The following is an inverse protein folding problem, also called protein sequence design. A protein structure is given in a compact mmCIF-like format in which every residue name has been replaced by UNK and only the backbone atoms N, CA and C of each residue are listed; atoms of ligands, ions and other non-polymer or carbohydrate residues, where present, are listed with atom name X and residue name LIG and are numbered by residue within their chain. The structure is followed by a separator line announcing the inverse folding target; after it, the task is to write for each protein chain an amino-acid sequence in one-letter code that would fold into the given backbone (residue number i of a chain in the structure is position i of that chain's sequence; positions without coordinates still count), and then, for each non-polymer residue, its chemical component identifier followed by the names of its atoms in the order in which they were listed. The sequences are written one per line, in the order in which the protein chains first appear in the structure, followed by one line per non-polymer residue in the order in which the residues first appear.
data_IF_110068922811
#
_entry.id   IF_110068922811
#
_cell.length_a   1.000
_cell.length_b   1.000
_cell.length_c   1.000
_cell.angle_alpha   90.00
_cell.angle_beta   90.00
_cell.angle_gamma   90.00
#
_symmetry.space_group_name_H-M   'P 1'
#
loop_
_entity.id
_entity.type
_entity.pdbx_description
1 polymer ?
#
# COMPACT_ATOMS: atom_id res chain seq x y z
N UNK A 1 13.63 -40.33 17.18
CA UNK A 1 12.99 -39.30 17.80
C UNK A 1 12.53 -37.72 17.21
N UNK A 2 12.98 -37.41 16.62
CA UNK A 2 12.58 -35.73 15.99
C UNK A 2 11.26 -36.49 14.89
N UNK A 3 10.95 -37.37 14.56
CA UNK A 3 10.04 -37.71 13.47
C UNK A 3 8.71 -37.58 14.63
N UNK A 4 8.79 -38.58 15.53
CA UNK A 4 7.43 -38.66 16.63
C UNK A 4 7.45 -36.81 17.12
N UNK A 5 8.88 -36.00 17.55
CA UNK A 5 8.39 -34.59 18.13
C UNK A 5 7.41 -33.79 16.90
N UNK A 6 7.82 -34.13 15.57
CA UNK A 6 7.33 -33.30 14.94
C UNK A 6 5.65 -34.10 14.10
N UNK A 7 5.44 -34.98 14.88
CA UNK A 7 3.93 -35.48 14.59
C UNK A 7 3.19 -34.89 16.06
N UNK A 8 3.33 -35.08 17.60
CA UNK A 8 3.34 -34.24 18.72
C UNK A 8 2.93 -32.83 18.70
N UNK A 9 3.49 -32.20 18.05
CA UNK A 9 3.70 -30.78 17.86
C UNK A 9 1.99 -30.22 16.60
N UNK A 10 1.96 -31.13 15.80
CA UNK A 10 1.08 -30.78 14.79
C UNK A 10 1.39 -30.16 13.71
N UNK A 11 3.21 -30.35 13.45
CA UNK A 11 4.07 -30.04 12.44
C UNK A 11 4.51 -31.04 11.32
N UNK A 12 3.00 -31.82 11.36
CA UNK A 12 2.98 -33.19 10.36
C UNK A 12 3.65 -32.93 9.14
N UNK A 13 2.91 -33.78 7.97
CA UNK A 13 3.10 -33.48 6.20
C UNK A 13 2.99 -32.01 6.06
N UNK A 14 1.99 -31.36 6.45
CA UNK A 14 1.56 -29.97 6.31
C UNK A 14 2.54 -28.86 6.62
N UNK A 15 3.20 -28.96 7.37
CA UNK A 15 4.20 -27.85 7.45
C UNK A 15 5.13 -28.44 6.72
N UNK A 16 5.45 -29.29 6.33
CA UNK A 16 6.73 -30.07 5.13
C UNK A 16 6.23 -29.02 4.55
N UNK A 17 5.17 -28.75 3.63
CA UNK A 17 4.45 -28.31 2.21
C UNK A 17 4.30 -26.78 2.53
N UNK A 18 4.74 -26.30 3.64
CA UNK A 18 4.35 -24.65 3.79
C UNK A 18 5.58 -23.88 2.95
N UNK A 19 5.34 -23.11 1.80
CA UNK A 19 6.25 -22.46 1.62
C UNK A 19 6.04 -20.74 2.36
N UNK A 20 7.51 -20.41 2.60
CA UNK A 20 7.47 -19.08 3.27
C UNK A 20 6.74 -17.89 2.03
N UNK A 21 5.97 -17.30 2.59
CA UNK A 21 5.44 -15.86 1.47
C UNK A 21 6.31 -15.25 1.23
N UNK A 22 7.30 -15.14 1.75
CA UNK A 22 8.85 -14.02 1.71
C UNK A 22 8.99 -14.42 0.12
N UNK A 23 9.16 -15.78 -0.46
CA UNK A 23 9.46 -16.24 -1.98
C UNK A 23 8.91 -15.61 -2.70
N UNK A 24 7.79 -14.99 -2.66
CA UNK A 24 6.16 -14.49 -3.32
C UNK A 24 6.39 -12.93 -3.44
N UNK A 25 7.41 -11.88 -2.38
CA UNK A 25 7.07 -10.56 -2.02
C UNK A 25 8.58 -10.26 -3.00
N UNK A 26 8.01 -9.43 -3.97
CA UNK A 26 9.38 -8.63 -4.67
C UNK A 26 10.19 -7.39 -3.90
N UNK A 27 9.57 -6.86 -2.72
CA UNK A 27 9.74 -5.93 -1.89
C UNK A 27 11.28 -6.37 -1.34
N UNK A 28 12.87 -5.76 -1.53
CA UNK A 28 13.89 -5.82 -0.80
C UNK A 28 14.44 -5.01 0.30
N UNK A 29 14.09 -3.62 0.18
CA UNK A 29 14.64 -2.49 0.88
C UNK A 29 14.12 -1.51 0.07
N UNK A 30 14.37 -0.43 1.72
CA UNK A 30 14.53 1.36 0.91
C UNK A 30 15.88 1.47 0.52
N UNK A 31 15.80 1.92 -0.69
CA UNK A 31 16.98 2.98 -1.42
C UNK A 31 17.03 4.37 -1.20
N UNK A 32 15.85 5.03 -0.77
CA UNK A 32 15.80 5.98 -0.10
C UNK A 32 14.33 6.29 0.63
N UNK A 33 14.00 7.38 1.60
CA UNK A 33 12.91 7.51 2.56
C UNK A 33 11.39 6.98 1.68
N UNK A 34 11.21 7.39 0.47
CA UNK A 34 10.30 6.64 -0.32
C UNK A 34 10.12 6.05 -1.56
N UNK A 35 11.45 5.51 -1.90
CA UNK A 35 11.80 4.65 -2.45
C UNK A 35 11.99 3.22 -1.95
N UNK A 36 11.42 2.07 -2.42
CA UNK A 36 11.82 0.77 -2.71
C UNK A 36 12.39 0.36 -3.49
N UNK A 37 13.20 -0.69 -3.64
CA UNK A 37 14.07 -1.56 -4.53
C UNK A 37 13.49 -2.96 -4.37
N UNK A 38 13.09 -3.41 -5.24
CA UNK A 38 12.91 -4.57 -5.86
C UNK A 38 13.78 -5.63 -6.28
N UNK A 39 13.72 -7.41 -6.36
CA UNK A 39 14.53 -8.27 -6.40
C UNK A 39 15.10 -8.02 -7.84
N UNK A 40 14.25 -7.52 -8.98
CA UNK A 40 14.69 -7.28 -10.26
C UNK A 40 15.46 -6.23 -10.96
N UNK A 41 15.87 -5.08 -9.85
CA UNK A 41 16.20 -3.87 -9.93
C UNK A 41 15.31 -2.69 -10.17
N UNK A 42 13.44 -3.45 -9.99
CA UNK A 42 12.54 -2.33 -10.45
C UNK A 42 12.76 -1.62 -9.08
N UNK A 43 12.07 -0.30 -9.41
CA UNK A 43 11.79 0.74 -7.90
C UNK A 43 10.31 1.33 -8.30
N UNK A 44 10.37 1.41 -7.03
CA UNK A 44 8.45 1.56 -6.48
C UNK A 44 8.34 2.84 -5.90
N UNK A 45 7.46 3.68 -5.91
CA UNK A 45 7.18 4.91 -4.68
C UNK A 45 5.82 4.83 -4.65
N UNK A 46 5.34 4.89 -3.51
CA UNK A 46 3.84 4.81 -3.50
C UNK A 46 3.35 6.64 -2.99
N UNK A 47 2.09 6.84 -3.75
CA UNK A 47 1.45 8.35 -3.49
C UNK A 47 0.39 8.02 -2.64
N UNK A 48 -0.16 8.76 -1.49
CA UNK A 48 -1.60 8.26 -1.16
C UNK A 48 -2.01 10.03 -1.52
N UNK A 49 -3.39 9.66 -1.64
CA UNK A 49 -4.40 10.72 -1.89
C UNK A 49 -5.66 10.47 -0.62
N UNK A 50 -5.51 11.95 -0.58
CA UNK A 50 -6.92 12.21 0.45
C UNK A 50 -8.21 12.09 -0.21
N UNK A 51 -8.21 12.20 -1.26
CA UNK A 51 -9.39 12.52 -2.18
C UNK A 51 -10.03 13.73 -1.81
N UNK A 52 -10.93 13.91 -2.50
CA UNK A 52 -11.85 15.48 -3.01
C UNK A 52 -13.12 15.22 -3.12
N UNK A 53 -13.98 16.08 -2.08
CA UNK A 53 -14.94 16.03 -1.93
C UNK A 53 -15.99 17.27 -3.65
N UNK A 54 -16.56 16.22 -4.50
CA UNK A 54 -16.66 16.63 -5.82
C UNK A 54 -18.18 17.06 -5.82
N UNK A 55 -18.78 16.97 -4.73
CA UNK A 55 -20.45 16.95 -4.70
C UNK A 55 -20.96 18.76 -4.62
N UNK A 56 -19.75 19.43 -4.33
CA UNK A 56 -20.17 20.77 -3.98
C UNK A 56 -19.29 21.81 -5.26
N UNK A 57 -18.52 21.23 -5.88
CA UNK A 57 -17.70 21.62 -6.95
C UNK A 57 -18.13 22.30 -8.54
N UNK A 58 -17.81 22.86 -9.04
CA UNK A 58 -18.35 23.32 -10.33
C UNK A 58 -18.24 22.51 -11.44
N UNK A 59 -18.86 22.36 -12.38
CA UNK A 59 -18.42 21.58 -13.61
C UNK A 59 -17.39 21.91 -14.61
N UNK A 60 -16.83 23.38 -14.47
CA UNK A 60 -15.97 24.09 -14.78
C UNK A 60 -14.30 23.20 -14.42
N UNK A 61 -13.94 23.41 -13.23
CA UNK A 61 -13.47 22.92 -12.23
C UNK A 61 -13.28 21.26 -12.21
N UNK A 62 -14.38 20.60 -12.66
CA UNK A 62 -13.99 18.95 -12.46
C UNK A 62 -13.18 18.75 -14.24
N UNK A 63 -13.64 19.74 -14.80
CA UNK A 63 -13.46 19.65 -16.38
C UNK A 63 -11.81 20.24 -16.07
N UNK A 64 -11.58 20.67 -15.65
CA UNK A 64 -9.83 21.29 -15.75
C UNK A 64 -9.49 20.42 -14.90
N UNK A 65 -9.21 19.67 -13.88
CA UNK A 65 -9.20 18.63 -13.46
C UNK A 65 -8.74 17.40 -14.10
N UNK A 66 -9.91 16.80 -14.61
CA UNK A 66 -9.46 16.26 -15.84
C UNK A 66 -8.67 16.17 -16.67
N UNK A 67 -8.50 17.63 -17.09
CA UNK A 67 -6.97 17.96 -17.98
C UNK A 67 -5.81 17.78 -17.52
N UNK A 68 -5.57 18.18 -16.13
CA UNK A 68 -4.62 17.82 -15.61
C UNK A 68 -4.28 16.00 -15.05
N UNK A 69 -5.42 15.65 -15.18
CA UNK A 69 -5.00 14.00 -14.55
C UNK A 69 -4.65 13.69 -15.91
N UNK A 70 -5.27 13.70 -17.14
CA UNK A 70 -4.73 13.40 -18.48
C UNK A 70 -2.91 13.91 -19.20
N UNK A 71 -2.60 15.39 -18.37
CA UNK A 71 -1.76 15.63 -18.54
C UNK A 71 -0.92 14.94 -17.64
N UNK A 72 -0.66 14.47 -16.43
CA UNK A 72 0.20 13.85 -15.72
C UNK A 72 0.18 12.53 -16.10
N UNK A 73 -0.94 11.65 -16.81
CA UNK A 73 -0.87 10.52 -17.42
C UNK A 73 0.41 10.37 -18.87
N UNK A 74 0.19 11.74 -19.66
CA UNK A 74 0.71 11.66 -20.70
C UNK A 74 2.33 11.99 -20.22
N UNK A 75 2.46 12.63 -19.23
CA UNK A 75 3.59 12.86 -18.70
C UNK A 75 4.36 11.27 -17.89
N UNK A 76 3.51 10.14 -17.79
CA UNK A 76 4.62 9.43 -17.41
C UNK A 76 4.24 8.09 -18.59
N UNK A 77 3.99 8.79 -19.77
CA UNK A 77 4.03 7.91 -21.34
C UNK A 77 5.14 7.16 -21.63
N UNK A 78 5.88 7.15 -21.20
CA UNK A 78 7.41 6.72 -21.09
C UNK A 78 7.24 5.51 -21.09
N UNK A 79 7.87 4.50 -21.87
CA UNK A 79 7.72 2.49 -21.86
C UNK A 79 8.62 2.48 -20.15
N UNK A 80 9.36 3.32 -19.46
CA UNK A 80 10.30 3.19 -18.33
C UNK A 80 9.12 3.15 -17.07
N UNK A 81 7.75 3.64 -16.87
CA UNK A 81 7.24 3.69 -15.57
C UNK A 81 5.86 3.06 -16.70
N UNK A 82 5.83 2.41 -14.77
CA UNK A 82 3.89 2.23 -14.92
C UNK A 82 3.21 2.44 -13.47
N UNK A 83 2.21 3.21 -13.85
CA UNK A 83 1.52 3.88 -12.94
C UNK A 83 0.08 2.54 -12.48
N UNK A 84 -0.12 2.38 -10.98
CA UNK A 84 -0.79 1.48 -10.58
C UNK A 84 -1.68 2.22 -9.55
N UNK A 85 -3.36 2.06 -9.39
CA UNK A 85 -4.35 2.83 -9.27
C UNK A 85 -4.61 1.71 -7.78
N UNK A 86 -4.55 2.17 -6.65
CA UNK A 86 -4.92 0.92 -5.41
C UNK A 86 -6.26 1.80 -4.86
N UNK A 87 -7.30 1.31 -4.52
CA UNK A 87 -8.49 1.65 -3.82
C UNK A 87 -8.69 0.78 -2.71
N UNK A 88 -8.58 1.14 -1.44
CA UNK A 88 -8.86 0.16 -0.43
C UNK A 88 -10.11 0.92 0.22
N UNK A 89 -10.91 -0.24 0.18
CA UNK A 89 -11.85 0.29 1.07
C UNK A 89 -12.35 -0.56 1.85
N UNK A 90 -12.23 0.49 3.60
CA UNK A 90 -12.48 0.03 4.89
C UNK A 90 -13.87 0.77 5.62
N UNK A 91 -14.43 -0.56 6.44
CA UNK A 91 -15.53 -0.18 7.25
C UNK A 91 -14.57 0.61 7.93
N UNK A 92 -15.73 2.15 8.86
CA UNK A 92 -15.29 3.01 9.77
C UNK A 92 -16.00 2.73 10.49
N UNK A 93 -16.13 3.08 11.80
CA UNK A 93 -16.74 3.77 12.91
C UNK A 93 -16.60 5.15 12.83
N UNK A 94 -18.05 5.86 12.81
CA UNK A 94 -17.65 7.20 12.91
C UNK A 94 -18.53 8.09 14.16
N UNK A 95 -17.09 8.68 15.27
CA UNK A 95 -17.67 8.81 16.38
C UNK A 95 -17.78 10.52 15.86
N UNK A 96 -18.73 11.22 16.66
CA UNK A 96 -18.89 13.04 16.52
C UNK A 96 -18.85 12.89 17.88
N UNK A 97 -17.31 13.63 18.07
CA UNK A 97 -17.50 14.06 19.58
C UNK A 97 -17.15 15.29 19.46
N UNK A 98 -17.74 15.91 21.04
CA UNK A 98 -18.10 17.28 21.09
C UNK A 98 -18.57 17.29 23.07
N UNK A 99 -18.23 18.83 23.13
CA UNK A 99 -18.91 19.76 24.13
C UNK A 99 -20.00 20.05 23.88
N UNK A 100 -20.55 19.80 24.59
CA UNK A 100 -22.50 20.71 24.28
C UNK A 100 -22.69 21.07 25.62
N UNK A 101 -22.98 22.49 26.03
CA UNK A 101 -23.35 23.18 27.35
C UNK A 101 -24.40 22.82 27.68
N UNK A 102 -25.46 22.12 26.86
CA UNK A 102 -26.99 21.79 26.89
C UNK A 102 -27.41 20.59 26.89
N UNK A 103 -27.66 19.82 28.05
CA UNK A 103 -28.36 18.63 27.99
C UNK A 103 -29.33 17.85 26.92
N UNK A 104 -29.79 18.96 26.23
CA UNK A 104 -30.52 18.61 24.89
C UNK A 104 -29.97 18.47 23.98
N UNK A 105 -28.58 19.00 23.94
CA UNK A 105 -27.92 18.52 22.52
C UNK A 105 -27.45 17.64 22.82
N UNK A 106 -26.54 16.97 23.93
CA UNK A 106 -26.37 15.99 24.74
C UNK A 106 -27.34 14.53 23.70
N UNK A 107 -28.79 14.59 24.40
CA UNK A 107 -28.98 13.49 24.06
C UNK A 107 -30.03 13.77 22.50
N UNK A 108 -29.50 14.81 21.99
CA UNK A 108 -29.97 14.67 20.78
C UNK A 108 -28.11 14.08 19.69
N UNK A 109 -27.53 14.46 20.15
CA UNK A 109 -25.88 13.73 19.45
C UNK A 109 -26.07 12.18 19.85
N UNK A 110 -26.71 11.69 20.77
CA UNK A 110 -26.34 10.31 21.25
C UNK A 110 -27.36 9.46 20.56
N UNK A 111 -28.72 10.18 20.22
CA UNK A 111 -29.83 9.72 19.21
C UNK A 111 -28.97 9.77 18.04
N UNK A 112 -28.46 10.63 17.86
CA UNK A 112 -28.05 11.21 16.49
C UNK A 112 -26.87 9.49 16.14
N UNK A 113 -26.16 9.46 17.33
CA UNK A 113 -24.91 8.40 16.64
C UNK A 113 -25.25 6.88 17.05
N UNK A 114 -26.55 6.85 17.54
CA UNK A 114 -26.86 5.72 17.71
C UNK A 114 -27.44 4.86 16.30
N UNK A 115 -28.27 5.83 15.60
CA UNK A 115 -28.42 5.91 14.14
C UNK A 115 -27.41 5.74 13.17
N UNK A 116 -26.49 6.55 13.53
CA UNK A 116 -25.30 6.38 12.63
C UNK A 116 -24.52 5.10 12.73
N UNK A 117 -24.46 4.80 14.16
CA UNK A 117 -23.69 2.79 13.92
C UNK A 117 -24.50 2.07 13.66
N UNK A 118 -26.00 2.36 13.39
CA UNK A 118 -26.76 1.45 12.65
C UNK A 118 -26.76 1.26 11.09
N UNK A 119 -25.53 1.98 10.90
CA UNK A 119 -25.07 2.17 9.29
C UNK A 119 -23.90 1.93 9.13
N UNK A 120 -24.19 0.50 8.18
CA UNK A 120 -22.65 0.77 7.85
C UNK A 120 -21.58 1.60 7.03
N UNK A 121 -20.54 2.14 7.75
CA UNK A 121 -19.81 3.49 6.72
C UNK A 121 -18.57 3.05 6.48
N UNK A 122 -18.07 3.58 5.13
CA UNK A 122 -16.97 3.02 4.34
C UNK A 122 -15.97 4.20 4.40
N UNK A 123 -14.83 4.43 4.07
CA UNK A 123 -13.99 5.31 3.31
C UNK A 123 -13.26 4.80 2.47
N UNK A 124 -12.67 5.10 1.04
CA UNK A 124 -11.76 4.77 0.47
C UNK A 124 -10.60 5.51 0.75
N UNK A 125 -9.33 4.68 0.91
CA UNK A 125 -8.32 5.23 0.76
C UNK A 125 -7.36 4.79 -0.89
N UNK A 126 -6.77 6.36 -1.22
CA UNK A 126 -6.51 5.36 -2.43
C UNK A 126 -5.19 5.93 -2.67
N UNK A 127 -4.89 5.37 -3.17
CA UNK A 127 -3.20 5.14 -3.44
C UNK A 127 -2.43 4.92 -4.98
N UNK A 128 -1.34 5.63 -5.24
CA UNK A 128 -1.15 5.47 -6.54
C UNK A 128 0.41 4.91 -6.52
N UNK A 129 0.83 3.86 -7.17
CA UNK A 129 2.11 3.38 -7.29
C UNK A 129 2.45 3.59 -8.59
N UNK A 130 3.81 4.60 -8.55
CA UNK A 130 4.86 4.52 -9.73
C UNK A 130 5.78 3.42 -9.41
N UNK A 131 6.10 3.19 -10.89
CA UNK A 131 6.89 1.84 -10.81
C UNK A 131 8.11 1.79 -11.92
N UNK A 132 9.14 2.24 -11.39
CA UNK A 132 10.04 2.47 -12.58
C UNK A 132 10.31 0.89 -12.98
N UNK A 133 10.31 0.36 -14.45
CA UNK A 133 11.24 -0.54 -14.61
C UNK A 133 13.08 -0.03 -14.70
N UNK A 134 13.54 -1.28 -14.16
CA UNK A 134 14.97 -1.21 -14.25
C UNK A 134 14.90 -2.01 -15.65
N UNK A 135 16.08 -1.44 -16.48
CA UNK A 135 16.16 -1.30 -17.30
C UNK A 135 16.38 -2.92 -18.32
N UNK A 136 15.16 -3.43 -18.33
CA UNK A 136 15.03 -5.11 -19.05
C UNK A 136 13.75 -4.85 -20.08
N UNK A 137 13.62 -3.28 -20.53
CA UNK A 137 12.58 -3.46 -21.67
C UNK A 137 13.70 -3.51 -22.82
N UNK A 138 12.69 -4.41 -23.82
CA UNK A 138 13.02 -4.35 -25.41
C UNK A 138 14.03 -3.20 -26.07
N UNK A 139 15.33 -3.69 -25.95
CA UNK A 139 16.09 -3.09 -26.14
C UNK A 139 17.31 -4.06 -26.60
N UNK A 140 17.42 -3.66 -27.96
CA UNK A 140 18.06 -5.21 -28.87
C UNK A 140 19.52 -5.26 -28.11
N UNK A 141 20.32 -6.28 -28.84
CA UNK A 141 21.55 -7.03 -28.45
C UNK A 141 22.76 -6.01 -28.10
N UNK A 142 22.56 -5.08 -28.04
CA UNK A 142 23.77 -4.25 -27.99
C UNK A 142 23.79 -3.68 -26.26
N UNK A 143 22.90 -3.76 -26.01
CA UNK A 143 22.11 -3.33 -24.53
C UNK A 143 22.73 -4.66 -23.86
N UNK A 144 22.80 -5.76 -24.37
CA UNK A 144 22.89 -6.92 -23.54
C UNK A 144 24.42 -7.28 -23.38
N UNK A 145 24.95 -6.58 -23.81
CA UNK A 145 26.67 -6.31 -24.49
C UNK A 145 27.07 -5.40 -22.99
N UNK A 146 26.34 -4.01 -22.93
CA UNK A 146 26.76 -3.32 -22.15
C UNK A 146 26.35 -3.63 -20.48
N UNK A 147 25.19 -4.54 -20.18
CA UNK A 147 24.94 -5.43 -19.39
C UNK A 147 26.26 -6.34 -19.06
N UNK A 148 26.34 -6.61 -19.32
CA UNK A 148 27.82 -7.52 -19.06
C UNK A 148 28.96 -6.72 -19.04
N UNK A 149 29.20 -5.70 -19.48
CA UNK A 149 30.52 -4.94 -19.00
C UNK A 149 30.36 -4.04 -17.46
N UNK A 150 29.13 -3.65 -17.25
CA UNK A 150 28.58 -3.05 -16.46
C UNK A 150 28.52 -3.99 -15.42
N UNK A 151 28.01 -5.36 -15.25
CA UNK A 151 28.19 -5.75 -13.96
C UNK A 151 29.54 -6.39 -13.73
N UNK A 152 30.72 -5.90 -14.32
CA UNK A 152 31.64 -6.32 -13.56
C UNK A 152 32.23 -4.53 -13.01
N UNK A 153 31.58 -3.91 -13.11
CA UNK A 153 32.05 -2.40 -12.37
C UNK A 153 30.58 -2.28 -11.37
N UNK A 154 30.94 -2.18 -10.25
CA UNK A 154 30.29 -2.05 -8.47
C UNK A 154 29.80 -0.49 -8.75
N UNK A 155 30.88 0.26 -8.90
CA UNK A 155 30.30 1.66 -8.98
C UNK A 155 29.61 2.40 -10.05
N UNK A 156 30.06 1.56 -11.41
CA UNK A 156 28.82 2.34 -12.06
C UNK A 156 27.42 1.76 -11.96
N UNK A 157 27.42 0.24 -11.72
CA UNK A 157 26.17 0.33 -11.28
C UNK A 157 25.32 0.87 -9.83
N UNK A 158 26.05 1.17 -9.05
CA UNK A 158 25.61 2.23 -7.62
C UNK A 158 25.40 3.70 -8.22
N UNK A 159 26.00 4.16 -8.88
CA UNK A 159 25.85 5.22 -10.21
C UNK A 159 24.26 5.30 -10.91
N UNK A 160 24.78 4.33 -11.44
CA UNK A 160 23.72 4.14 -12.19
C UNK A 160 22.20 4.08 -11.11
N UNK A 161 22.17 3.40 -10.20
CA UNK A 161 21.08 3.13 -9.61
C UNK A 161 20.53 4.37 -8.38
N UNK A 162 21.66 5.29 -8.38
CA UNK A 162 21.48 6.69 -7.81
C UNK A 162 20.37 7.63 -8.75
N UNK A 163 21.19 7.29 -10.01
CA UNK A 163 20.63 8.23 -10.97
C UNK A 163 19.26 7.73 -11.20
N UNK A 164 18.75 6.36 -11.08
CA UNK A 164 17.31 5.63 -11.26
C UNK A 164 16.61 6.45 -10.12
N UNK A 165 17.36 6.44 -8.83
CA UNK A 165 15.85 6.91 -8.04
C UNK A 165 16.12 8.49 -7.79
N UNK A 166 16.64 8.93 -7.95
CA UNK A 166 16.53 10.51 -8.08
C UNK A 166 15.45 10.91 -9.19
N UNK A 167 15.63 10.67 -10.69
CA UNK A 167 14.79 10.08 -11.24
C UNK A 167 13.35 9.84 -10.59
N UNK A 168 13.21 9.12 -10.22
CA UNK A 168 11.86 8.35 -9.75
C UNK A 168 11.60 9.58 -8.86
N UNK A 169 12.32 9.83 -7.74
CA UNK A 169 11.94 10.92 -6.52
C UNK A 169 11.40 12.33 -7.34
N UNK A 170 11.89 12.73 -8.32
CA UNK A 170 12.01 13.95 -9.03
C UNK A 170 9.99 14.12 -9.74
N UNK A 171 10.16 12.88 -10.32
CA UNK A 171 9.11 12.02 -10.77
C UNK A 171 7.74 12.64 -9.87
N UNK A 172 8.03 11.78 -8.88
CA UNK A 172 7.01 11.52 -7.60
C UNK A 172 6.69 13.21 -7.29
N UNK A 173 7.87 13.96 -6.88
CA UNK A 173 7.41 15.38 -6.23
C UNK A 173 6.90 16.00 -7.35
N UNK A 174 7.30 16.16 -8.69
CA UNK A 174 6.25 16.69 -9.84
C UNK A 174 4.60 16.12 -9.68
N UNK A 175 4.48 14.92 -9.57
CA UNK A 175 3.33 14.42 -9.66
C UNK A 175 2.57 14.94 -7.89
N UNK A 176 2.92 14.86 -6.73
CA UNK A 176 2.64 15.41 -5.68
C UNK A 176 2.83 16.89 -5.89
N UNK A 177 2.96 17.72 -6.60
CA UNK A 177 3.10 19.07 -7.15
C UNK A 177 1.59 19.21 -7.83
N UNK A 178 1.26 18.37 -8.36
CA UNK A 178 -0.17 18.72 -9.55
C UNK A 178 -1.38 18.10 -9.11
N UNK A 179 -0.95 17.24 -7.94
CA UNK A 179 -2.05 16.56 -7.52
C UNK A 179 -2.28 17.08 -5.93
N UNK A 180 -1.89 18.29 -5.47
CA UNK A 180 -1.73 18.80 -3.97
C UNK A 180 -2.95 18.86 -3.60
N UNK A 181 -4.43 19.20 -4.54
CA UNK A 181 -5.75 19.59 -4.28
C UNK A 181 -6.21 18.13 -3.78
N UNK A 182 -5.64 17.02 -4.08
CA UNK A 182 -6.26 15.52 -3.48
C UNK A 182 -5.64 15.34 -2.14
N UNK A 183 -5.04 16.02 -1.83
CA UNK A 183 -4.08 15.85 -0.48
C UNK A 183 -2.70 15.18 -1.07
N UNK A 184 -2.35 14.72 -2.09
CA UNK A 184 -1.26 13.83 -2.66
C UNK A 184 0.08 13.80 -1.35
N UNK A 185 0.69 13.03 -1.06
CA UNK A 185 1.37 12.71 -0.04
C UNK A 185 2.59 11.26 -0.36
N UNK A 186 3.69 11.48 -0.68
CA UNK A 186 4.05 10.41 -1.04
C UNK A 186 4.28 9.31 0.46
N UNK A 187 4.56 8.44 0.83
CA UNK A 187 4.59 7.44 1.51
C UNK A 187 5.88 7.28 1.90
N UNK A 188 6.65 7.38 2.70
CA UNK A 188 8.11 7.29 3.04
C UNK A 188 8.45 7.26 4.86
N UNK A 189 9.38 6.85 5.25
CA UNK A 189 9.78 6.67 6.76
C UNK A 189 9.43 7.79 7.23
N UNK A 190 8.43 7.36 8.37
CA UNK A 190 8.61 8.61 9.18
C UNK A 190 8.63 8.21 10.76
N UNK A 191 8.89 9.45 11.45
CA UNK A 191 9.55 9.44 13.17
C UNK A 191 8.05 9.51 13.76
N UNK A 192 8.16 8.91 14.56
CA UNK A 192 6.98 9.52 15.91
C UNK A 192 7.41 9.01 17.11
N UNK A 193 6.78 10.06 17.76
CA UNK A 193 6.90 10.45 19.20
C UNK A 193 6.47 9.33 20.26
N UNK A 194 7.04 9.12 21.39
CA UNK A 194 6.61 7.98 22.41
C UNK A 194 5.25 8.30 22.91
N UNK A 195 5.08 9.31 22.78
CA UNK A 195 3.54 9.57 23.58
C UNK A 195 2.69 9.34 22.69
N UNK A 196 2.47 8.68 21.26
CA UNK A 196 1.41 8.14 20.36
C UNK A 196 1.26 6.67 20.53
N UNK A 197 2.27 6.02 21.22
CA UNK A 197 2.31 4.61 21.50
C UNK A 197 2.14 4.11 22.93
N UNK A 198 0.55 3.77 23.43
CA UNK A 198 0.26 3.54 24.97
C UNK A 198 0.35 2.03 24.65
N UNK A 199 1.58 1.69 24.71
CA UNK A 199 2.14 0.00 24.74
C UNK A 199 3.71 0.07 25.55
N UNK A 200 3.49 -0.07 26.57
CA UNK A 200 5.03 -0.96 26.82
C UNK A 200 6.51 -0.10 26.69
N UNK A 201 6.98 0.12 27.82
CA UNK A 201 8.23 -0.15 27.92
C UNK A 201 9.57 -0.73 27.43
N UNK A 202 9.78 0.28 26.00
CA UNK A 202 11.36 -0.17 25.06
C UNK A 202 12.54 -0.33 26.26
N UNK A 203 12.89 -1.46 26.14
CA UNK A 203 14.47 -1.39 27.44
C UNK A 203 15.50 -0.70 26.56
N UNK A 204 15.21 0.08 25.29
CA UNK A 204 16.06 0.27 24.72
C UNK A 204 16.53 2.02 24.75
N UNK A 205 17.04 2.87 25.60
CA UNK A 205 17.37 3.92 26.09
C UNK A 205 17.64 4.58 25.17
N UNK A 206 17.61 4.95 23.53
CA UNK A 206 18.07 6.06 22.55
C UNK A 206 16.58 6.07 22.04
N UNK A 207 16.51 7.78 22.49
CA UNK A 207 15.95 8.06 20.99
C UNK A 207 15.40 10.06 21.38
N UNK A 208 15.66 11.08 21.25
CA UNK A 208 14.68 11.91 21.58
C UNK A 208 14.31 12.49 20.13
N UNK A 209 14.41 10.84 18.86
CA UNK A 209 13.89 11.52 17.56
C UNK A 209 13.13 10.25 17.37
N UNK A 210 11.79 9.03 18.25
CA UNK A 210 11.18 8.73 18.35
C UNK A 210 11.75 7.53 17.01
N UNK A 211 11.06 6.25 17.59
CA UNK A 211 11.08 5.08 16.44
C UNK A 211 10.72 5.58 15.35
N UNK A 212 11.81 5.06 14.31
CA UNK A 212 11.35 5.25 12.60
C UNK A 212 10.17 4.10 12.63
N UNK A 213 9.08 4.44 11.61
CA UNK A 213 8.15 3.98 11.08
C UNK A 213 7.90 3.82 9.35
N UNK A 214 7.90 2.89 8.43
CA UNK A 214 7.60 2.97 6.87
C UNK A 214 6.41 2.18 6.44
N UNK A 215 5.91 3.83 6.27
CA UNK A 215 4.23 3.99 5.79
C UNK A 215 4.18 3.03 4.04
N UNK A 216 5.22 2.88 3.58
CA UNK A 216 5.38 1.66 2.55
C UNK A 216 5.32 0.41 2.82
N UNK A 217 5.92 -0.16 3.92
CA UNK A 217 5.57 -1.49 4.31
C UNK A 217 4.45 -1.43 5.21
N UNK A 218 3.82 -0.52 5.67
CA UNK A 218 2.34 -0.71 6.14
C UNK A 218 1.23 -0.52 5.04
N UNK A 219 1.85 0.16 4.10
CA UNK A 219 0.60 -0.50 2.43
C UNK A 219 0.90 -1.63 2.07
N UNK A 220 1.84 -2.35 1.90
CA UNK A 220 2.32 -3.39 1.25
C UNK A 220 1.68 -4.73 2.22
N UNK A 221 1.64 -4.02 3.69
CA UNK A 221 1.24 -5.06 4.77
C UNK A 221 0.08 -5.23 4.09
N UNK A 222 -0.97 -4.02 4.22
CA UNK A 222 -2.18 -4.40 4.10
C UNK A 222 -3.25 -4.90 2.82
N UNK A 223 -2.23 -4.66 2.17
CA UNK A 223 -2.21 -5.32 0.25
C UNK A 223 -2.79 -7.24 1.28
N UNK A 224 -1.68 -7.42 0.92
CA UNK A 224 -1.22 -8.92 1.87
C UNK A 224 -1.53 -9.37 2.55
N UNK A 225 -2.21 -8.72 3.86
CA UNK A 225 -3.18 -9.25 4.74
C UNK A 225 -4.90 -9.46 4.67
N UNK A 226 -5.12 -8.67 3.14
CA UNK A 226 -6.33 -8.54 2.64
C UNK A 226 -7.37 -7.15 4.03
N UNK A 227 -6.34 -6.27 3.96
CA UNK A 227 -6.44 -5.05 4.68
C UNK A 227 -6.58 -4.76 6.42
N UNK A 228 -5.94 -5.60 6.99
CA UNK A 228 -5.63 -5.67 8.13
C UNK A 228 -4.61 -4.19 8.20
N UNK A 229 -4.99 -3.23 8.80
CA UNK A 229 -3.96 -2.37 9.12
C UNK A 229 -2.80 -2.59 10.25
N UNK A 230 -1.71 -2.44 9.93
CA UNK A 230 -0.66 -2.99 10.86
C UNK A 230 0.22 -1.53 10.90
N UNK A 231 0.72 -0.95 11.90
CA UNK A 231 1.68 -0.53 12.10
C UNK A 231 3.01 -1.35 12.12
N UNK A 232 4.12 -1.00 11.36
CA UNK A 232 5.38 -1.53 11.19
C UNK A 232 6.43 -0.58 11.01
N UNK A 233 7.20 -0.77 12.07
CA UNK A 233 8.77 0.15 11.97
C UNK A 233 9.38 -0.10 11.24
N UNK A 234 10.62 0.30 10.73
CA UNK A 234 11.51 0.55 9.90
C UNK A 234 11.95 -0.98 9.72
N UNK A 235 12.32 -2.21 9.10
CA UNK A 235 13.09 -3.51 9.38
C UNK A 235 14.15 -3.28 9.07
N UNK A 236 14.96 -3.97 9.70
CA UNK A 236 16.38 -3.74 9.98
C UNK A 236 16.64 -4.88 8.92
N UNK A 237 15.66 -5.90 8.35
CA UNK A 237 16.21 -6.68 7.35
C UNK A 237 15.47 -6.66 6.25
N UNK A 238 15.76 -7.74 5.04
CA UNK A 238 14.74 -7.44 4.04
C UNK A 238 13.17 -7.30 4.32
N UNK A 239 12.64 -6.05 3.36
CA UNK A 239 11.33 -5.98 3.47
C UNK A 239 10.18 -7.21 3.72
N UNK A 240 11.00 -8.13 2.53
CA UNK A 240 10.36 -9.41 2.17
C UNK A 240 9.81 -9.98 3.39
N UNK A 241 10.82 -10.33 4.09
CA UNK A 241 10.63 -11.04 5.34
C UNK A 241 9.77 -10.63 6.20
N UNK A 242 10.02 -9.32 6.30
CA UNK A 242 9.09 -8.35 7.59
C UNK A 242 7.58 -7.96 7.21
N UNK A 243 7.20 -7.82 5.64
CA UNK A 243 6.05 -7.89 5.55
C UNK A 243 5.31 -9.22 5.48
N UNK A 244 6.23 -10.26 4.83
CA UNK A 244 5.62 -11.80 5.24
C UNK A 244 5.35 -12.60 6.01
N UNK A 245 4.86 -11.72 7.65
CA UNK A 245 4.66 -12.35 8.57
C UNK A 245 3.66 -13.05 8.56
N UNK A 246 2.67 -12.66 8.14
CA UNK A 246 1.44 -13.08 8.44
C UNK A 246 1.32 -14.73 7.20
N UNK A 247 0.21 -15.69 8.43
CA UNK A 247 0.21 -16.81 7.71
C UNK A 247 -1.29 -16.68 6.69
N UNK A 248 -1.25 -17.27 5.78
CA UNK A 248 -2.53 -17.56 4.81
C UNK A 248 -2.38 -19.00 4.58
N UNK A 249 -4.09 -19.10 4.82
CA UNK A 249 -4.50 -20.38 4.50
C UNK A 249 -5.32 -20.16 2.79
N UNK A 250 -5.47 -21.37 2.39
CA UNK A 250 -6.03 -20.81 0.94
C UNK A 250 -6.96 -21.96 1.49
N UNK A 251 -8.04 -21.83 0.55
CA UNK A 251 -8.78 -23.15 0.73
C UNK A 251 -9.65 -23.21 -1.21
N UNK A 252 -10.41 -23.66 -1.52
CA UNK A 252 -10.91 -23.68 -2.27
C UNK A 252 -11.70 -22.32 -3.14
N UNK A 253 -12.10 -21.38 -2.42
CA UNK A 253 -12.81 -20.21 -3.19
C UNK A 253 -12.30 -19.71 -2.06
N UNK A 254 -12.00 -19.23 -1.02
CA UNK A 254 -11.44 -18.17 0.27
C UNK A 254 -10.43 -18.45 0.23
N UNK A 255 -9.84 -17.24 0.63
CA UNK A 255 -8.59 -16.86 1.70
C UNK A 255 -8.34 -16.54 2.85
N UNK A 256 -7.69 -16.98 3.58
CA UNK A 256 -7.92 -16.46 5.18
C UNK A 256 -6.21 -15.77 5.15
N UNK A 257 -6.51 -14.64 5.87
CA UNK A 257 -5.39 -14.19 6.59
C UNK A 257 -5.29 -14.19 7.87
N UNK A 258 -4.46 -14.79 8.55
CA UNK A 258 -4.51 -14.71 9.59
C UNK A 258 -3.69 -13.53 10.33
N UNK A 259 -4.31 -12.88 11.49
CA UNK A 259 -3.57 -12.07 12.40
C UNK A 259 -3.04 -12.77 13.59
N UNK A 260 -2.12 -12.24 13.95
CA UNK A 260 -1.26 -12.11 15.90
C UNK A 260 -2.72 -12.70 16.87
N UNK A 261 -3.18 -11.70 16.34
CA UNK A 261 -5.17 -11.94 17.19
C UNK A 261 -5.83 -12.80 16.63
N UNK A 262 -6.49 -13.23 16.99
CA UNK A 262 -7.44 -14.25 15.95
C UNK A 262 -8.46 -13.04 15.54
N UNK A 263 -9.45 -12.36 16.28
CA UNK A 263 -10.11 -11.64 15.84
C UNK A 263 -9.73 -10.44 14.54
N UNK A 264 -8.41 -10.03 14.22
CA UNK A 264 -8.20 -9.69 13.58
C UNK A 264 -8.04 -10.46 11.94
N UNK A 265 -8.35 -11.57 12.25
CA UNK A 265 -8.33 -12.33 11.39
C UNK A 265 -9.29 -11.86 9.60
N UNK A 266 -8.64 -12.07 8.45
CA UNK A 266 -9.64 -11.69 7.27
C UNK A 266 -9.99 -12.75 6.23
N UNK A 267 -10.97 -12.84 6.09
CA UNK A 267 -11.37 -13.88 4.60
C UNK A 267 -11.49 -12.85 3.73
N UNK A 268 -10.87 -13.37 2.67
CA UNK A 268 -11.12 -12.72 1.45
C UNK A 268 -11.09 -13.78 0.36
N UNK A 269 -12.00 -13.35 -0.88
CA UNK A 269 -11.70 -13.98 -2.17
C UNK A 269 -10.88 -12.99 -3.08
N UNK A 270 -10.20 -13.56 -3.89
CA UNK A 270 -9.87 -12.69 -5.15
C UNK A 270 -10.55 -13.13 -6.65
N UNK A 271 -10.58 -11.75 -6.72
CA UNK A 271 -11.48 -11.47 -8.34
C UNK A 271 -10.68 -10.86 -9.58
N UNK A 272 -10.08 -11.55 -10.66
CA UNK A 272 -9.56 -11.24 -11.58
C UNK A 272 -10.37 -10.45 -12.80
N UNK A 273 -10.67 -9.63 -13.50
CA UNK A 273 -11.02 -8.97 -14.74
C UNK A 273 -10.10 -9.73 -15.40
N UNK A 274 -10.52 -10.52 -16.94
CA UNK A 274 -9.44 -11.54 -17.47
C UNK A 274 -10.29 -10.27 -18.78
N UNK A 275 -11.30 -10.32 -19.27
CA UNK A 275 -11.67 -9.11 -20.43
C UNK A 275 -12.23 -8.49 -20.39
N UNK A 276 -11.77 -7.27 -20.63
CA UNK A 276 -12.28 -5.84 -20.23
C UNK A 276 -13.64 -6.03 -21.87
N UNK A 277 -14.55 -5.29 -21.20
CA UNK A 277 -15.78 -5.06 -22.26
C UNK A 277 -15.20 -4.43 -23.51
N UNK A 278 -15.58 -4.26 -24.73
CA UNK A 278 -15.14 -3.85 -25.62
C UNK A 278 -15.22 -2.93 -25.70
N UNK A 279 -16.16 -1.91 -24.81
CA UNK A 279 -16.40 -0.31 -24.89
C UNK A 279 -16.51 -0.41 -23.20
N UNK A 280 -15.10 0.47 -22.47
CA UNK A 280 -15.04 0.94 -21.60
C UNK A 280 -14.98 2.94 -21.75
N UNK A 281 -15.22 3.05 -20.44
CA UNK A 281 -15.34 4.43 -19.95
C UNK A 281 -15.15 5.04 -19.04
N UNK A 282 -14.84 6.06 -18.79
CA UNK A 282 -14.55 6.95 -17.33
C UNK A 282 -15.93 6.46 -16.70
N UNK A 283 -15.45 6.02 -15.02
CA UNK A 283 -16.75 5.85 -13.76
C UNK A 283 -17.00 4.00 -14.39
N UNK A 284 -16.76 3.10 -15.33
CA UNK A 284 -17.04 2.25 -15.32
C UNK A 284 -16.90 1.22 -14.29
N UNK A 285 -15.91 1.43 -12.84
CA UNK A 285 -15.88 0.80 -11.96
C UNK A 285 -16.58 1.60 -10.78
N UNK A 286 -17.23 2.66 -11.24
CA UNK A 286 -17.73 3.44 -9.60
C UNK A 286 -18.94 2.80 -8.96
N UNK A 287 -19.70 1.94 -9.17
CA UNK A 287 -20.95 0.95 -8.60
C UNK A 287 -20.03 0.46 -7.57
N UNK A 288 -18.38 -0.20 -7.83
CA UNK A 288 -17.91 -1.10 -6.75
C UNK A 288 -17.52 0.31 -5.73
N UNK A 289 -17.48 1.27 -6.01
CA UNK A 289 -17.50 2.25 -4.83
C UNK A 289 -18.47 2.51 -4.05
N UNK A 290 -19.75 1.59 -4.46
CA UNK A 290 -20.91 2.14 -3.55
C UNK A 290 -21.39 0.26 -2.95
N UNK A 291 -20.00 -0.72 -2.69
CA UNK A 291 -21.15 -1.94 -2.75
C UNK A 291 -20.50 -1.58 -0.79
N UNK A 292 -21.85 -2.02 -0.33
CA UNK A 292 -21.32 -2.31 1.38
C UNK A 292 -20.54 -3.43 2.08
N UNK A 293 -19.17 -3.53 1.16
CA UNK A 293 -18.29 -4.61 1.41
C UNK A 293 -16.98 -4.15 1.67
N UNK A 294 -15.93 -4.59 2.20
CA UNK A 294 -14.19 -3.49 2.42
C UNK A 294 -14.24 -4.84 1.11
N UNK A 295 -12.60 -4.00 0.30
CA UNK A 295 -12.30 -4.88 -0.57
C UNK A 295 -11.05 -3.89 -0.73
N UNK A 296 -10.50 -4.26 -1.79
CA UNK A 296 -8.91 -3.79 -2.35
C UNK A 296 -9.06 -3.97 -3.57
N UNK A 297 -9.05 -3.00 -4.41
CA UNK A 297 -8.95 -2.44 -5.94
C UNK A 297 -7.63 -2.12 -6.47
N UNK A 298 -7.00 -3.19 -7.74
CA UNK A 298 -5.88 -2.71 -8.32
C UNK A 298 -5.85 -2.70 -9.42
N UNK A 299 -5.43 -1.61 -10.35
CA UNK A 299 -5.59 -1.58 -11.55
C UNK A 299 -4.29 -0.85 -12.51
#
# INVERSE_FOLDING_TARGET
MLKVVKEELGFGKVAGNERPMSVHIPYMRHVSDTVIGLENGTLISVIKLDGLFFQTEDQAELNMRSVVQNTMIRALGSSRYSLWSTVIRREVETEIGGSFDSSFCEILNDRYMDQLRKKRMFTNEIYLTIVRSGMKGALGLGDSLKRIFERSNKEARAQATREDVTDLEELVGNIVKELHKYGAKPLGITYRKKSDDTAKKDIDGEDAKGAPYSEPCEFFNTILTCGVPRKMRLPRMGIRNYVGTSRLHFSKRTMQAQAAVEEDSRYAALLSIKEYPPFTGPGMLDGLLQVNHEFILTQ
#
